data_IF_836198755973
#
_entry.id   IF_836198755973
#
_cell.length_a   1.000
_cell.length_b   1.000
_cell.length_c   1.000
_cell.angle_alpha   90.00
_cell.angle_beta   90.00
_cell.angle_gamma   90.00
#
_symmetry.space_group_name_H-M   'P 1'
#
loop_
_entity.id
_entity.type
_entity.pdbx_description
1 polymer ?
#
# COMPACT_ATOMS: atom_id res chain seq x y z
N UNK A 1 -2.42 10.72 -22.58
CA UNK A 1 -1.14 10.63 -22.15
C UNK A 1 -0.95 12.25 -21.79
N UNK A 2 -0.30 12.61 -20.79
CA UNK A 2 -0.15 13.69 -20.48
C UNK A 2 1.04 14.65 -20.42
N UNK A 3 1.04 16.05 -20.17
CA UNK A 3 2.24 16.85 -20.60
C UNK A 3 2.20 18.00 -19.44
N UNK A 4 3.67 18.15 -18.92
CA UNK A 4 3.66 19.02 -18.27
C UNK A 4 3.33 20.89 -18.60
N UNK A 5 2.58 21.33 -17.88
CA UNK A 5 2.45 22.72 -18.68
C UNK A 5 3.14 24.03 -17.52
N UNK A 6 3.86 23.41 -16.91
CA UNK A 6 4.68 24.67 -16.16
C UNK A 6 6.07 23.05 -15.17
N UNK A 7 6.71 24.24 -14.76
CA UNK A 7 7.93 23.23 -14.04
C UNK A 7 7.62 23.30 -12.44
N UNK A 8 7.61 22.14 -11.78
CA UNK A 8 7.57 21.71 -10.12
C UNK A 8 8.04 20.28 -9.82
N UNK A 9 8.75 20.26 -8.64
CA UNK A 9 9.42 19.47 -8.26
C UNK A 9 10.83 19.37 -9.45
N UNK A 10 11.19 17.90 -10.21
CA UNK A 10 11.50 17.33 -11.00
C UNK A 10 10.91 17.23 -12.44
N UNK A 11 10.01 17.67 -12.42
CA UNK A 11 9.06 18.04 -14.32
C UNK A 11 9.16 19.45 -14.44
N UNK A 12 9.74 19.37 -15.44
CA UNK A 12 10.06 20.24 -16.78
C UNK A 12 8.52 21.04 -17.73
N UNK A 13 8.39 22.01 -18.24
CA UNK A 13 7.58 22.40 -18.92
C UNK A 13 7.37 21.41 -20.46
N UNK A 14 6.54 20.79 -20.93
CA UNK A 14 6.44 19.88 -21.66
C UNK A 14 7.10 18.53 -21.50
N UNK A 15 7.71 18.29 -20.81
CA UNK A 15 7.98 16.66 -20.23
C UNK A 15 6.67 15.77 -20.42
N UNK A 16 7.06 14.74 -20.90
CA UNK A 16 5.95 13.93 -20.83
C UNK A 16 5.57 12.66 -19.86
N UNK A 17 4.44 12.68 -19.05
CA UNK A 17 3.90 11.92 -18.15
C UNK A 17 3.33 10.34 -18.74
N UNK A 18 2.59 9.87 -17.76
CA UNK A 18 1.59 8.58 -18.07
C UNK A 18 0.31 8.79 -18.62
N UNK A 19 -0.31 7.93 -18.30
CA UNK A 19 -1.59 8.49 -18.71
C UNK A 19 -2.53 8.38 -17.62
N UNK A 20 -3.37 9.39 -17.80
CA UNK A 20 -4.55 9.59 -17.30
C UNK A 20 -6.08 9.46 -17.69
N UNK A 21 -7.39 8.75 -17.94
CA UNK A 21 -8.32 8.73 -18.01
C UNK A 21 -9.34 10.40 -18.50
N UNK A 22 -9.31 10.99 -17.31
CA UNK A 22 -9.20 12.18 -17.12
C UNK A 22 -8.68 13.19 -16.37
N UNK A 23 -9.11 14.12 -16.25
CA UNK A 23 -8.28 15.33 -15.62
C UNK A 23 -8.55 15.28 -13.91
N UNK A 24 -9.78 14.64 -13.99
CA UNK A 24 -10.04 14.76 -12.15
C UNK A 24 -9.17 13.95 -11.49
N UNK A 25 -8.37 12.93 -12.37
CA UNK A 25 -7.29 11.96 -11.70
C UNK A 25 -5.99 12.17 -11.17
N UNK A 26 -6.04 13.30 -11.70
CA UNK A 26 -4.32 13.87 -12.12
C UNK A 26 -4.96 15.41 -11.23
N UNK A 27 -4.76 15.73 -9.49
CA UNK A 27 -5.24 17.21 -9.45
C UNK A 27 -4.04 18.25 -10.24
N UNK A 28 -4.39 19.17 -9.93
CA UNK A 28 -3.24 21.01 -10.54
C UNK A 28 -2.63 21.16 -9.25
N UNK A 29 -3.58 20.98 -8.08
CA UNK A 29 -2.79 21.29 -6.83
C UNK A 29 -1.52 20.36 -5.96
N UNK A 30 -0.21 20.96 -5.55
CA UNK A 30 0.40 20.16 -5.10
C UNK A 30 2.01 20.01 -6.44
N UNK A 31 2.17 18.79 -6.17
CA UNK A 31 3.97 18.09 -7.28
C UNK A 31 3.23 17.03 -7.62
N UNK A 32 1.86 16.21 -7.60
CA UNK A 32 1.81 15.29 -7.94
C UNK A 32 1.84 15.06 -9.24
N UNK A 33 2.48 13.48 -9.62
CA UNK A 33 2.45 13.65 -11.33
C UNK A 33 2.29 11.81 -11.15
N UNK A 34 1.81 11.67 -13.32
CA UNK A 34 2.25 10.08 -13.53
C UNK A 34 3.16 10.27 -14.49
N UNK A 35 4.33 9.29 -13.79
CA UNK A 35 5.63 9.60 -14.86
C UNK A 35 5.17 8.34 -15.59
N UNK A 36 6.31 7.99 -16.65
CA UNK A 36 6.65 7.02 -17.52
C UNK A 36 4.97 6.20 -17.99
N UNK A 37 4.69 5.15 -17.91
CA UNK A 37 4.15 3.95 -18.61
C UNK A 37 2.53 4.02 -17.63
N UNK A 38 2.94 4.31 -16.40
CA UNK A 38 1.57 4.53 -15.49
C UNK A 38 0.42 5.04 -15.67
N UNK A 39 -0.38 4.61 -15.36
CA UNK A 39 -1.84 4.46 -15.65
C UNK A 39 -3.07 5.14 -14.52
N UNK A 40 -3.48 5.79 -14.73
CA UNK A 40 -4.54 6.18 -13.65
C UNK A 40 -6.31 6.26 -14.49
N UNK A 41 -6.94 5.39 -14.15
CA UNK A 41 -8.14 5.27 -14.76
C UNK A 41 -9.23 5.56 -14.07
N UNK A 42 -10.41 5.42 -14.45
CA UNK A 42 -12.08 5.58 -13.37
C UNK A 42 -11.81 7.29 -12.48
N UNK A 43 -12.07 6.64 -11.51
CA UNK A 43 -12.74 7.96 -10.64
C UNK A 43 -11.29 7.97 -9.55
N UNK A 44 -10.52 7.19 -9.90
CA UNK A 44 -8.96 7.09 -9.45
C UNK A 44 -9.06 8.79 -9.04
N UNK A 45 -8.01 9.12 -8.27
CA UNK A 45 -7.59 10.30 -7.91
C UNK A 45 -5.86 10.61 -7.22
N UNK A 46 -4.99 11.50 -7.73
CA UNK A 46 -3.90 11.64 -7.14
C UNK A 46 -3.58 12.89 -7.01
N UNK A 47 -3.39 13.33 -6.08
CA UNK A 47 -3.12 14.68 -5.32
C UNK A 47 -1.73 14.60 -4.23
N UNK A 48 -2.04 16.04 -3.67
CA UNK A 48 -0.71 16.59 -2.83
C UNK A 48 0.50 16.37 -3.86
N UNK A 49 1.51 15.79 -3.23
CA UNK A 49 3.17 15.59 -3.59
C UNK A 49 3.04 13.69 -4.11
N UNK A 50 2.02 13.37 -4.06
CA UNK A 50 1.70 11.86 -4.94
C UNK A 50 2.62 11.28 -6.41
N UNK A 51 3.20 10.39 -6.21
CA UNK A 51 4.30 10.15 -7.36
C UNK A 51 3.55 8.07 -7.48
N UNK A 52 3.03 8.49 -9.21
CA UNK A 52 2.74 7.58 -9.96
C UNK A 52 3.53 7.03 -11.00
N UNK A 53 4.23 6.13 -10.73
CA UNK A 53 5.67 5.55 -11.80
C UNK A 53 5.61 4.49 -12.96
N UNK A 54 6.57 4.53 -13.35
CA UNK A 54 6.74 3.29 -14.45
C UNK A 54 5.37 2.69 -15.19
N UNK A 55 5.23 1.21 -14.38
CA UNK A 55 4.09 0.23 -15.16
C UNK A 55 2.89 0.38 -14.31
N UNK A 56 2.61 0.93 -12.91
CA UNK A 56 1.74 1.01 -12.08
C UNK A 56 0.36 1.56 -12.51
N UNK A 57 -0.82 0.78 -12.03
CA UNK A 57 -1.95 0.94 -12.37
C UNK A 57 -2.98 1.44 -10.87
N UNK A 58 -3.60 2.99 -11.07
CA UNK A 58 -4.52 2.92 -10.22
C UNK A 58 -5.65 3.48 -11.00
N UNK A 59 -6.69 2.82 -10.16
CA UNK A 59 -7.82 2.46 -10.97
C UNK A 59 -9.28 2.40 -9.70
N UNK A 60 -10.57 2.63 -10.18
CA UNK A 60 -11.47 2.54 -9.52
C UNK A 60 -11.92 3.81 -8.85
N UNK A 61 -12.06 3.54 -7.68
CA UNK A 61 -12.40 5.48 -6.65
C UNK A 61 -10.70 5.54 -5.47
N UNK A 62 -9.70 4.58 -6.16
CA UNK A 62 -8.48 4.80 -5.16
C UNK A 62 -8.05 6.42 -5.37
N UNK A 63 -7.34 6.66 -3.79
CA UNK A 63 -6.61 7.66 -3.68
C UNK A 63 -5.41 7.56 -3.53
N UNK A 64 -4.49 8.19 -3.84
CA UNK A 64 -2.65 8.30 -3.83
C UNK A 64 -2.82 9.81 -3.42
N UNK A 65 -2.11 9.99 -2.42
CA UNK A 65 -2.23 11.46 -2.14
C UNK A 65 -1.01 11.47 -0.85
N UNK A 66 -0.77 12.49 -0.72
CA UNK A 66 0.26 13.19 0.27
C UNK A 66 1.59 12.92 -0.27
N UNK A 67 2.73 12.27 0.24
CA UNK A 67 4.36 11.71 -0.06
C UNK A 67 3.95 10.20 -1.03
N UNK A 68 3.20 9.70 -1.27
CA UNK A 68 2.91 8.37 -1.31
C UNK A 68 3.35 7.91 -3.07
N UNK A 69 4.39 6.55 -2.86
CA UNK A 69 5.04 6.58 -4.35
C UNK A 69 4.24 5.02 -4.92
N UNK A 70 3.66 5.14 -6.02
CA UNK A 70 2.97 3.44 -6.19
C UNK A 70 3.65 3.27 -7.84
N UNK A 71 4.80 2.47 -7.70
CA UNK A 71 5.54 1.85 -8.71
C UNK A 71 5.66 0.80 -8.69
N UNK A 72 6.53 0.39 -10.07
CA UNK A 72 6.60 -1.33 -10.61
C UNK A 72 5.46 -1.33 -11.46
N UNK A 73 5.07 -2.56 -10.99
CA UNK A 73 3.77 -3.44 -11.80
C UNK A 73 2.67 -2.92 -10.61
N UNK A 74 2.89 -2.27 -9.46
CA UNK A 74 1.87 -2.27 -8.96
C UNK A 74 0.43 -1.65 -9.41
N UNK A 75 -0.80 -2.52 -8.24
CA UNK A 75 -1.83 -2.31 -8.91
C UNK A 75 -2.56 -1.76 -7.39
N UNK A 76 -3.05 -0.33 -7.79
CA UNK A 76 -4.01 0.24 -6.38
C UNK A 76 -5.82 0.30 -7.28
N UNK A 77 -6.66 -0.15 -6.56
CA UNK A 77 -7.83 -0.06 -6.98
C UNK A 77 -8.97 0.19 -6.10
N UNK A 78 -9.99 -0.78 -6.59
CA UNK A 78 -11.57 -0.24 -5.52
C UNK A 78 -11.99 1.02 -4.97
N UNK A 79 -11.79 1.35 -3.45
CA UNK A 79 -11.80 2.70 -2.96
C UNK A 79 -10.84 3.00 -1.42
N UNK A 80 -9.32 2.16 -2.51
CA UNK A 80 -8.81 2.10 -1.26
C UNK A 80 -7.97 3.36 -1.32
N UNK A 81 -7.00 3.46 -0.38
CA UNK A 81 -6.26 4.94 0.04
C UNK A 81 -5.15 4.47 0.21
N UNK A 82 -3.59 5.18 -0.77
CA UNK A 82 -2.34 4.88 -0.24
C UNK A 82 -2.47 6.71 -0.01
N UNK A 83 -1.26 6.83 1.02
CA UNK A 83 -1.02 8.11 1.70
C UNK A 83 0.08 8.11 2.70
N UNK A 84 0.66 9.46 2.84
CA UNK A 84 1.94 9.58 3.91
C UNK A 84 2.80 9.49 2.83
N UNK A 85 3.86 8.68 3.60
CA UNK A 85 5.13 8.31 2.83
C UNK A 85 5.05 6.63 1.91
N UNK A 86 3.76 6.60 2.25
CA UNK A 86 3.51 4.29 1.83
C UNK A 86 4.05 4.38 0.35
N UNK A 87 4.69 3.77 0.51
CA UNK A 87 5.11 2.81 -1.18
C UNK A 87 4.80 1.75 -1.92
N UNK A 88 4.21 1.47 -2.65
CA UNK A 88 3.50 0.57 -3.08
C UNK A 88 4.23 -0.08 -4.66
N UNK A 89 5.19 -1.10 -4.72
CA UNK A 89 5.90 -1.46 -5.99
C UNK A 89 6.07 -2.80 -6.18
N UNK A 90 6.94 -3.37 -6.42
CA UNK A 90 6.86 -4.52 -7.78
C UNK A 90 5.12 -5.28 -8.41
N UNK A 91 4.97 -6.07 -7.89
CA UNK A 91 3.87 -6.82 -8.29
C UNK A 91 2.97 -6.51 -7.10
N UNK A 92 3.02 -5.86 -5.68
CA UNK A 92 1.90 -5.58 -4.95
C UNK A 92 0.82 -4.80 -5.19
N UNK A 93 -0.40 -5.57 -4.68
CA UNK A 93 -1.92 -5.26 -4.78
C UNK A 93 -2.43 -4.44 -3.94
N UNK A 94 -3.34 -3.78 -3.96
CA UNK A 94 -3.64 -3.18 -2.88
C UNK A 94 -5.24 -2.79 -3.38
N UNK A 95 -6.47 -3.09 -2.88
CA UNK A 95 -8.29 -2.89 -3.01
C UNK A 95 -8.72 -2.86 -2.13
N UNK A 96 -10.22 -3.04 -2.58
CA UNK A 96 -11.15 -2.89 -1.77
C UNK A 96 -11.34 -1.46 -1.23
N UNK A 97 -11.28 -1.64 -0.09
CA UNK A 97 -11.50 -0.36 1.09
C UNK A 97 -9.95 -0.13 2.03
N UNK A 98 -9.03 -0.94 1.68
CA UNK A 98 -7.65 -1.26 2.31
C UNK A 98 -7.11 0.06 2.45
N UNK A 99 -6.59 0.39 3.12
CA UNK A 99 -5.74 1.95 3.78
C UNK A 99 -4.10 1.59 4.28
N UNK A 100 -3.21 2.21 3.47
CA UNK A 100 -1.84 2.01 3.38
C UNK A 100 -1.27 3.11 3.23
N UNK A 101 -0.97 3.74 4.86
CA UNK A 101 -0.36 5.09 5.42
C UNK A 101 0.74 5.04 6.47
N UNK A 102 1.31 6.45 6.50
CA UNK A 102 2.32 6.60 7.11
C UNK A 102 3.77 6.13 6.59
N UNK A 103 4.94 5.50 6.83
CA UNK A 103 6.12 5.12 6.33
C UNK A 103 5.87 3.80 5.33
N UNK A 104 5.00 3.03 5.55
CA UNK A 104 4.84 1.52 5.21
C UNK A 104 5.22 1.44 3.63
N UNK A 105 5.39 -0.38 3.16
CA UNK A 105 6.08 -0.61 2.43
C UNK A 105 4.91 -1.88 2.04
N UNK A 106 4.54 -1.90 0.96
CA UNK A 106 4.13 -3.05 0.46
C UNK A 106 4.31 -3.25 -1.13
N UNK A 107 5.48 -4.82 -1.02
CA UNK A 107 6.05 -5.12 -2.01
C UNK A 107 6.17 -6.72 -2.56
N UNK A 108 6.72 -6.43 -3.46
CA UNK A 108 6.98 -8.07 -3.95
C UNK A 108 4.85 -8.77 -4.90
N UNK A 109 5.00 -9.80 -4.41
CA UNK A 109 3.70 -10.44 -4.85
C UNK A 109 2.40 -9.85 -3.67
N UNK A 110 2.47 -9.31 -2.73
CA UNK A 110 1.37 -9.17 -1.37
C UNK A 110 0.36 -8.69 -1.80
N UNK A 111 -0.42 -8.74 -1.17
CA UNK A 111 -1.93 -8.42 -1.16
C UNK A 111 -2.45 -7.79 -0.09
N UNK A 112 -2.89 -6.42 -0.02
CA UNK A 112 -3.66 -6.11 0.77
C UNK A 112 -5.37 -5.86 0.37
N UNK A 113 -6.28 -6.44 1.46
CA UNK A 113 -7.56 -6.02 0.59
C UNK A 113 -8.65 -5.29 1.78
N UNK A 114 -9.61 -6.17 1.41
CA UNK A 114 -10.79 -5.43 2.08
C UNK A 114 -10.80 -3.61 3.02
N UNK A 115 -10.97 -4.34 4.19
CA UNK A 115 -10.75 -3.15 5.32
C UNK A 115 -9.49 -2.92 6.02
N UNK A 116 -8.47 -3.64 5.51
CA UNK A 116 -7.32 -3.85 5.83
C UNK A 116 -6.70 -2.70 6.04
N UNK A 117 -5.66 -2.08 6.79
CA UNK A 117 -4.90 -0.83 7.50
C UNK A 117 -3.68 -1.22 7.95
N UNK A 118 -2.83 -0.76 7.12
CA UNK A 118 -1.28 -1.04 7.24
C UNK A 118 -0.74 0.27 7.61
N UNK A 119 -0.18 0.54 8.36
CA UNK A 119 0.95 2.31 8.89
C UNK A 119 1.98 1.90 9.62
N UNK A 120 2.54 3.14 9.86
CA UNK A 120 3.65 3.32 10.67
C UNK A 120 4.78 2.76 9.72
N UNK A 121 5.80 2.39 10.32
CA UNK A 121 6.99 1.78 9.41
C UNK A 121 6.54 0.30 8.82
N UNK A 122 5.52 -0.12 8.74
CA UNK A 122 5.12 -1.62 8.25
C UNK A 122 5.30 -1.90 7.11
N UNK A 123 6.19 -2.99 7.47
CA UNK A 123 6.56 -4.09 5.73
C UNK A 123 5.30 -5.41 5.40
N UNK A 124 4.98 -5.48 4.22
CA UNK A 124 4.21 -6.52 4.08
C UNK A 124 5.22 -6.96 2.75
N UNK A 125 5.67 -8.19 2.37
CA UNK A 125 6.85 -8.50 1.14
C UNK A 125 6.15 -9.95 0.87
N UNK A 126 6.61 -10.38 -0.06
CA UNK A 126 6.70 -11.47 -1.09
C UNK A 126 5.52 -11.78 -1.51
N UNK A 127 4.83 -12.53 -0.95
CA UNK A 127 3.41 -13.55 -0.95
C UNK A 127 2.34 -13.11 0.25
N UNK A 128 2.83 -12.09 0.84
CA UNK A 128 2.03 -12.17 2.28
C UNK A 128 0.28 -11.42 1.77
N UNK A 129 0.23 -11.76 2.38
CA UNK A 129 -1.70 -11.35 2.74
C UNK A 129 -2.16 -10.81 3.70
N UNK A 130 -2.82 -9.67 3.78
CA UNK A 130 -3.11 -9.13 5.08
C UNK A 130 -4.98 -8.31 4.01
N UNK A 131 -5.90 -9.01 5.14
CA UNK A 131 -6.78 -8.54 4.46
C UNK A 131 -8.31 -8.67 5.44
N UNK A 132 -9.56 -8.76 5.32
CA UNK A 132 -10.71 -8.27 6.33
C UNK A 132 -10.25 -7.01 7.13
N UNK A 133 -10.60 -7.12 8.36
CA UNK A 133 -10.17 -5.58 9.37
C UNK A 133 -9.04 -5.96 9.98
N UNK A 134 -7.78 -6.55 9.81
CA UNK A 134 -6.36 -6.74 10.30
C UNK A 134 -6.19 -5.25 10.13
N UNK A 135 -5.52 -5.09 11.28
CA UNK A 135 -4.31 -3.87 11.17
C UNK A 135 -3.14 -4.30 11.82
N UNK A 136 -2.42 -3.57 10.73
CA UNK A 136 -0.70 -3.99 10.97
C UNK A 136 0.24 -2.81 11.42
N UNK A 137 0.51 -2.24 12.28
CA UNK A 137 1.49 -1.10 12.46
C UNK A 137 2.24 -1.60 13.61
N UNK A 138 3.24 -0.42 13.74
CA UNK A 138 4.54 0.13 14.35
C UNK A 138 5.81 -0.38 13.66
N UNK A 139 6.64 -1.42 13.61
CA UNK A 139 7.73 -1.76 12.48
C UNK A 139 7.58 -3.11 12.71
N UNK A 140 6.15 -3.63 12.13
CA UNK A 140 5.95 -4.93 11.90
C UNK A 140 6.22 -5.09 10.09
N UNK A 141 6.70 -6.53 10.37
CA UNK A 141 6.96 -7.21 9.06
C UNK A 141 6.01 -8.47 8.84
N UNK A 142 5.42 -8.28 7.56
CA UNK A 142 4.46 -9.56 7.38
C UNK A 142 5.24 -9.91 5.89
N UNK A 143 5.69 -11.09 6.05
CA UNK A 143 6.60 -11.63 4.72
C UNK A 143 6.09 -13.02 4.15
N UNK A 144 6.88 -13.83 2.97
CA UNK A 144 6.79 -14.56 3.16
C UNK A 144 5.69 -15.24 2.48
N UNK A 145 4.83 -16.67 2.42
CA UNK A 145 3.41 -16.38 2.65
C UNK A 145 2.13 -16.33 4.12
N UNK A 146 2.88 -15.39 4.63
CA UNK A 146 2.20 -15.76 6.06
C UNK A 146 0.72 -14.46 5.56
N UNK A 147 0.01 -15.03 6.48
CA UNK A 147 -1.72 -14.20 6.37
C UNK A 147 -1.96 -13.64 7.52
N UNK A 148 -2.28 -12.51 7.36
CA UNK A 148 -3.20 -11.52 8.21
C UNK A 148 -4.42 -11.18 7.92
N UNK A 149 -5.56 -11.70 8.57
CA UNK A 149 -7.07 -11.55 8.78
C UNK A 149 -7.74 -11.57 9.30
N UNK A 150 -9.28 -11.33 9.34
CA UNK A 150 -10.56 -10.77 10.26
C UNK A 150 -10.00 -9.46 10.81
N UNK A 151 -10.17 -9.59 12.42
CA UNK A 151 -9.89 -8.33 13.10
C UNK A 151 -8.54 -8.43 13.31
N UNK A 152 -7.85 -9.05 13.27
CA UNK A 152 -6.27 -9.18 13.63
C UNK A 152 -5.41 -7.85 13.91
N UNK A 153 -5.07 -7.71 15.46
CA UNK A 153 -4.31 -6.43 15.23
C UNK A 153 -2.77 -6.61 16.01
N UNK A 154 -2.04 -6.70 15.02
CA UNK A 154 -0.12 -6.71 14.60
C UNK A 154 0.47 -5.27 15.16
N UNK A 155 0.86 -5.42 15.94
CA UNK A 155 1.35 -4.18 16.66
C UNK A 155 3.12 -4.05 17.38
N UNK A 156 4.13 -3.35 17.21
CA UNK A 156 5.26 -3.25 18.06
C UNK A 156 6.45 -3.57 17.02
N UNK A 157 7.37 -4.40 17.22
CA UNK A 157 8.67 -4.76 16.31
C UNK A 157 8.37 -6.13 16.26
N UNK A 158 7.50 -6.59 15.25
CA UNK A 158 7.61 -8.54 14.96
C UNK A 158 7.34 -8.61 13.33
N UNK A 159 8.06 -9.77 13.49
CA UNK A 159 8.62 -10.46 12.15
C UNK A 159 7.47 -11.50 11.75
N UNK A 160 6.26 -11.74 10.82
CA UNK A 160 5.17 -12.45 10.87
C UNK A 160 5.70 -13.39 9.61
N UNK A 161 6.20 -14.43 9.34
CA UNK A 161 6.60 -15.25 8.28
C UNK A 161 6.51 -16.62 7.68
N UNK A 162 7.16 -16.90 7.03
CA UNK A 162 6.72 -18.45 6.82
C UNK A 162 5.22 -18.53 6.22
N UNK A 163 4.51 -19.40 6.52
CA UNK A 163 3.23 -20.19 6.21
C UNK A 163 2.14 -19.58 7.31
N UNK A 164 2.53 -18.17 8.42
CA UNK A 164 1.77 -18.28 9.89
C UNK A 164 0.36 -17.62 8.93
N UNK A 165 -0.47 -18.15 9.54
CA UNK A 165 -1.93 -17.27 9.51
C UNK A 165 -2.25 -16.90 11.10
N UNK A 166 -2.24 -15.28 11.20
CA UNK A 166 -3.32 -14.86 12.27
C UNK A 166 -4.63 -14.82 11.61
N UNK A 167 -5.46 -15.06 12.52
CA UNK A 167 -7.45 -15.02 12.11
C UNK A 167 -7.83 -14.56 13.63
N UNK A 168 -9.30 -14.33 13.34
CA UNK A 168 -10.54 -13.88 14.31
C UNK A 168 -9.81 -12.74 14.93
N UNK A 169 -9.74 -12.60 15.94
CA UNK A 169 -9.37 -11.84 17.24
C UNK A 169 -8.25 -11.75 17.75
N UNK A 170 -6.64 -12.13 16.80
CA UNK A 170 -6.06 -12.76 17.60
C UNK A 170 -4.97 -11.03 17.84
N UNK A 171 -4.44 -10.45 18.62
CA UNK A 171 -3.47 -9.65 18.81
C UNK A 171 -1.90 -10.20 19.20
N UNK A 172 -1.07 -9.45 18.75
CA UNK A 172 0.69 -9.38 18.46
C UNK A 172 0.85 -8.27 19.08
N UNK A 173 2.06 -8.36 19.70
CA UNK A 173 2.47 -6.73 20.40
C UNK A 173 3.90 -7.31 20.89
N UNK A 174 4.91 -6.00 21.22
CA UNK A 174 5.67 -6.09 21.90
C UNK A 174 7.08 -6.34 20.64
N UNK A 175 7.85 -7.38 20.83
CA UNK A 175 9.28 -7.81 19.78
C UNK A 175 9.19 -9.54 19.82
N UNK A 176 9.03 -9.86 18.52
CA UNK A 176 9.38 -11.20 18.13
C UNK A 176 9.53 -11.53 17.06
N UNK A 177 9.26 -12.62 16.58
CA UNK A 177 9.16 -13.49 15.20
C UNK A 177 7.91 -14.34 15.41
N UNK A 178 7.28 -14.76 14.68
CA UNK A 178 6.88 -16.04 14.18
C UNK A 178 6.29 -16.38 13.04
N UNK A 179 6.85 -17.43 12.84
CA UNK A 179 7.43 -18.28 11.44
C UNK A 179 7.04 -19.97 11.35
N UNK A 180 6.93 -20.38 10.52
CA UNK A 180 6.75 -22.04 10.35
C UNK A 180 5.12 -21.89 9.56
N UNK A 181 4.74 -22.92 10.12
CA UNK A 181 2.92 -23.23 9.34
C UNK A 181 1.78 -23.37 10.26
N UNK A 182 2.10 -22.11 11.60
CA UNK A 182 1.24 -22.18 13.00
C UNK A 182 0.34 -21.61 12.39
N UNK A 183 -1.22 -21.76 13.16
CA UNK A 183 -2.31 -21.00 12.81
C UNK A 183 -2.69 -20.28 14.58
N UNK A 184 -2.98 -19.19 14.35
CA UNK A 184 -3.17 -18.84 15.34
C UNK A 184 -4.89 -18.02 15.09
N UNK A 185 -5.65 -18.23 16.12
CA UNK A 185 -7.14 -17.89 16.01
C UNK A 185 -7.68 -17.26 17.27
N UNK A 186 -7.82 -16.03 17.33
CA UNK A 186 -8.31 -15.57 18.56
C UNK A 186 -7.46 -15.37 20.03
N UNK A 187 -6.22 -15.41 20.09
CA UNK A 187 -4.93 -15.53 20.62
C UNK A 187 -4.50 -14.13 21.33
N UNK A 188 -3.73 -14.11 22.30
CA UNK A 188 -3.20 -12.51 22.68
C UNK A 188 -1.38 -13.22 22.31
N UNK A 189 -0.52 -12.82 21.58
CA UNK A 189 0.61 -12.74 21.65
C UNK A 189 1.37 -11.99 22.00
N UNK A 190 2.44 -11.48 22.96
CA UNK A 190 2.51 -10.73 23.51
C UNK A 190 4.42 -10.83 24.04
N UNK A 191 5.45 -10.56 23.95
CA UNK A 191 6.72 -10.29 24.58
C UNK A 191 7.22 -9.10 24.64
N UNK A 192 7.82 -9.48 25.82
CA UNK A 192 9.04 -7.82 26.19
C UNK A 192 10.40 -8.21 25.05
#
# INVERSE_FOLDING_TARGET
RIYAVRDFSDVKYGDKGGYIESEDNLSHDGNCWVYDDARVIGNARVYDDASVREHAFVSCCAQVCGEADVYGKACVGGQSVVSGQARIYHNAIVIDNARVHGASRVLGNSKIADYANIHGNSRVDCYASVFGHANVHGNVMVSDCAMVRDNCDVSGTYHIGGHVELCGYTTVSGTGSLSGYDKYASCRISRI
#
